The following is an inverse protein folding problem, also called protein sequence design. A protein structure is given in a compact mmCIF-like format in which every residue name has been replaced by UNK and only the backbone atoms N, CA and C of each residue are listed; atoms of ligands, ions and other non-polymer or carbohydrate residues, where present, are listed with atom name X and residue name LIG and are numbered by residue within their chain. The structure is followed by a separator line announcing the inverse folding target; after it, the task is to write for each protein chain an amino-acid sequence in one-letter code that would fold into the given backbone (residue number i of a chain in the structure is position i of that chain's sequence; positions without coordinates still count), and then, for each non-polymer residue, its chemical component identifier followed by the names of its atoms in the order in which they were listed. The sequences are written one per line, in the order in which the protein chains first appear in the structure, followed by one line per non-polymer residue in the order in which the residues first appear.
data_IF_586613991617
#
_entry.id   IF_586613991617
#
_cell.length_a   1.000
_cell.length_b   1.000
_cell.length_c   1.000
_cell.angle_alpha   90.00
_cell.angle_beta   90.00
_cell.angle_gamma   90.00
#
_symmetry.space_group_name_H-M   'P 1'
#
loop_
_entity.id
_entity.type
_entity.pdbx_description
1 polymer ?
#
# COMPACT_ATOMS: atom_id res chain seq x y z
N UNK A 1 -8.62 3.44 6.14
CA UNK A 1 -7.90 2.19 5.52
C UNK A 1 -9.18 1.31 5.32
N UNK A 2 -10.07 1.45 5.97
CA UNK A 2 -10.78 0.55 6.33
C UNK A 2 -12.46 0.43 4.52
N UNK A 3 -12.45 1.98 4.50
CA UNK A 3 -12.89 2.36 3.34
C UNK A 3 -12.48 1.78 2.16
N UNK A 4 -11.29 2.32 2.01
CA UNK A 4 -10.23 1.72 0.73
C UNK A 4 -10.39 0.26 0.27
N UNK A 5 -10.42 -0.72 1.39
CA UNK A 5 -10.35 -1.95 1.41
C UNK A 5 -11.83 -2.74 1.33
N UNK A 6 -13.12 -2.22 2.05
CA UNK A 6 -14.46 -2.28 2.03
C UNK A 6 -14.73 -2.02 0.66
N UNK A 7 -14.40 -0.97 -0.25
CA UNK A 7 -14.72 -0.26 -1.74
C UNK A 7 -14.05 -1.52 -2.71
N UNK A 8 -12.48 -1.54 -2.17
CA UNK A 8 -12.04 -2.68 -3.63
C UNK A 8 -12.55 -3.89 -3.09
N UNK A 9 -12.79 -4.23 -2.14
CA UNK A 9 -13.45 -5.73 -1.33
C UNK A 9 -14.80 -6.18 -2.26
N UNK A 10 -15.75 -4.83 -1.98
CA UNK A 10 -17.14 -4.95 -2.54
C UNK A 10 -16.72 -4.83 -4.46
N UNK A 11 -16.38 -4.16 -4.72
CA UNK A 11 -16.54 -4.11 -5.87
C UNK A 11 -15.23 -4.71 -7.07
N UNK A 12 -14.36 -5.45 -6.75
CA UNK A 12 -13.63 -6.32 -7.27
C UNK A 12 -13.11 -7.58 -6.50
N UNK A 13 -12.74 -7.65 -5.28
CA UNK A 13 -12.36 -8.82 -4.51
C UNK A 13 -13.33 -10.01 -4.42
N UNK A 14 -14.39 -9.42 -3.95
CA UNK A 14 -15.56 -10.53 -3.51
C UNK A 14 -16.22 -11.22 -5.06
N UNK A 15 -16.47 -10.27 -6.64
CA UNK A 15 -17.02 -10.62 -7.04
C UNK A 15 -16.00 -11.72 -7.85
N UNK A 16 -14.33 -11.50 -7.95
CA UNK A 16 -14.20 -11.91 -8.85
C UNK A 16 -12.45 -12.91 -8.37
N UNK A 17 -12.55 -12.76 -7.25
CA UNK A 17 -11.31 -13.15 -6.42
C UNK A 17 -11.23 -14.36 -5.17
N UNK A 18 -12.68 -14.14 -4.53
CA UNK A 18 -13.01 -14.77 -3.26
C UNK A 18 -14.23 -15.46 -4.02
N UNK A 19 -13.86 -16.62 -3.34
CA UNK A 19 -15.04 -17.75 -3.46
C UNK A 19 -16.46 -17.29 -2.37
N UNK A 20 -17.82 -17.52 -2.92
CA UNK A 20 -18.76 -17.11 -2.12
C UNK A 20 -19.31 -17.99 -0.47
N UNK A 21 -17.85 -18.93 -0.62
CA UNK A 21 -17.86 -19.56 0.95
C UNK A 21 -16.75 -18.63 1.79
N UNK A 22 -16.12 -17.85 1.22
CA UNK A 22 -15.17 -16.72 2.58
C UNK A 22 -15.51 -15.69 3.00
N UNK A 23 -16.43 -15.68 4.21
CA UNK A 23 -16.60 -14.95 5.07
C UNK A 23 -15.62 -12.94 4.95
N UNK A 24 -16.17 -12.62 5.36
CA UNK A 24 -15.50 -11.20 5.29
C UNK A 24 -14.67 -10.60 6.33
N UNK A 25 -14.81 -11.30 7.65
CA UNK A 25 -14.09 -11.32 8.79
C UNK A 25 -13.41 -12.17 8.57
N UNK A 26 -12.62 -12.82 7.68
CA UNK A 26 -11.69 -13.96 7.89
C UNK A 26 -10.66 -13.24 7.63
N UNK A 27 -9.73 -13.01 7.95
CA UNK A 27 -8.25 -12.40 8.37
C UNK A 27 -7.31 -12.68 7.31
N UNK A 28 -7.29 -14.20 6.86
CA UNK A 28 -6.98 -14.23 5.45
C UNK A 28 -7.16 -13.41 4.56
N UNK A 29 -8.68 -13.60 4.09
CA UNK A 29 -9.19 -12.34 3.15
C UNK A 29 -8.49 -11.19 3.20
N UNK A 30 -8.44 -10.81 4.45
CA UNK A 30 -8.51 -9.08 4.93
C UNK A 30 -6.81 -8.64 4.50
N UNK A 31 -5.94 -10.03 4.80
CA UNK A 31 -4.58 -9.87 4.49
C UNK A 31 -4.20 -9.80 3.54
N UNK A 32 -4.78 -10.62 2.15
CA UNK A 32 -4.55 -10.92 0.89
C UNK A 32 -5.01 -9.42 0.02
N UNK A 33 -6.37 -8.99 0.49
CA UNK A 33 -7.06 -8.11 0.47
C UNK A 33 -6.00 -6.97 0.57
N UNK A 34 -5.64 -6.53 1.79
CA UNK A 34 -4.32 -5.57 1.80
C UNK A 34 -3.38 -5.59 1.35
N UNK A 35 -2.71 -6.83 0.95
CA UNK A 35 -1.23 -7.15 0.34
C UNK A 35 -1.63 -6.49 -0.94
N UNK A 36 -2.41 -7.04 -1.48
CA UNK A 36 -2.90 -6.46 -3.35
C UNK A 36 -3.07 -4.97 -3.03
N UNK A 37 -3.68 -4.95 -2.21
CA UNK A 37 -3.90 -3.30 -2.91
C UNK A 37 -2.96 -1.85 -1.88
N UNK A 38 -2.23 -2.06 -0.94
CA UNK A 38 -1.22 -1.68 -0.67
C UNK A 38 0.28 -2.02 -1.68
N UNK A 39 0.22 -2.99 -2.06
CA UNK A 39 1.22 -3.05 -3.30
C UNK A 39 0.94 -2.03 -4.28
N UNK A 40 -0.41 -2.93 -4.90
CA UNK A 40 -0.75 -1.59 -6.38
C UNK A 40 -0.80 0.01 -6.17
N UNK A 41 -1.14 0.14 -4.48
CA UNK A 41 -0.95 1.39 -4.49
C UNK A 41 0.30 1.82 -4.42
N UNK A 42 1.53 1.47 -4.11
CA UNK A 42 2.83 1.89 -3.70
C UNK A 42 3.59 1.67 -5.02
N UNK A 43 2.81 0.72 -6.14
CA UNK A 43 3.47 0.77 -7.35
C UNK A 43 3.18 2.13 -8.35
N UNK A 44 1.68 2.06 -7.97
CA UNK A 44 1.58 3.31 -9.08
C UNK A 44 2.16 4.53 -7.98
N UNK A 45 1.85 5.02 -7.23
CA UNK A 45 2.72 6.20 -6.56
C UNK A 45 4.14 6.15 -6.52
N UNK A 46 5.10 5.34 -6.68
CA UNK A 46 6.14 4.88 -7.03
C UNK A 46 6.65 5.25 -8.21
N UNK A 47 5.88 4.46 -9.34
CA UNK A 47 6.31 4.86 -10.64
C UNK A 47 5.65 6.17 -11.24
N UNK A 48 4.49 7.09 -10.84
CA UNK A 48 4.12 8.23 -10.82
C UNK A 48 5.15 9.07 -10.90
N UNK A 49 5.63 9.26 -9.66
CA UNK A 49 6.54 10.37 -9.20
C UNK A 49 7.94 10.20 -9.78
N UNK A 50 8.32 8.69 -9.83
CA UNK A 50 9.59 8.31 -10.14
C UNK A 50 10.02 8.81 -11.68
N UNK A 51 8.72 8.50 -12.67
CA UNK A 51 8.74 8.97 -13.84
C UNK A 51 8.50 10.41 -14.05
N UNK A 52 7.76 11.28 -13.59
CA UNK A 52 8.33 12.65 -13.23
C UNK A 52 9.51 13.06 -13.10
N UNK A 53 9.98 12.30 -11.84
CA UNK A 53 11.16 13.12 -11.40
C UNK A 53 12.35 12.63 -12.88
N UNK A 54 12.11 11.70 -12.96
CA UNK A 54 12.75 10.74 -14.17
C UNK A 54 12.92 12.14 -15.48
N UNK A 55 12.12 12.61 -15.42
CA UNK A 55 11.82 13.13 -17.31
C UNK A 55 11.87 14.90 -16.53
N UNK A 56 11.54 15.34 -15.28
CA UNK A 56 11.51 16.59 -14.91
C UNK A 56 12.72 17.29 -14.36
N UNK A 57 13.19 16.11 -13.33
CA UNK A 57 14.48 16.54 -12.20
C UNK A 57 15.91 16.13 -12.96
N UNK A 58 15.78 14.91 -13.40
CA UNK A 58 17.03 14.31 -13.54
C UNK A 58 17.85 14.31 -15.18
N UNK A 59 19.19 14.83 -14.57
CA UNK A 59 20.14 15.00 -15.41
C UNK A 59 20.50 13.87 -16.29
N UNK A 60 20.07 13.83 -17.14
CA UNK A 60 20.42 12.42 -18.23
C UNK A 60 21.88 13.01 -18.71
N UNK A 61 22.71 13.59 -18.70
CA UNK A 61 24.14 13.68 -18.68
C UNK A 61 24.76 12.73 -17.91
N UNK A 62 24.28 12.78 -16.62
CA UNK A 62 24.65 11.95 -15.70
C UNK A 62 24.82 10.00 -16.44
N UNK A 63 24.54 9.49 -17.52
CA UNK A 63 24.36 8.26 -18.06
C UNK A 63 25.46 8.42 -18.93
N UNK A 64 26.73 9.14 -19.17
CA UNK A 64 27.79 9.74 -19.88
C UNK A 64 28.92 9.21 -19.07
N UNK A 65 28.67 9.17 -17.54
CA UNK A 65 29.32 8.99 -16.37
C UNK A 65 29.98 7.71 -16.46
N UNK A 66 31.48 7.43 -16.53
CA UNK A 66 32.34 5.91 -16.44
C UNK A 66 32.15 5.47 -15.33
N UNK A 67 31.39 5.68 -14.42
CA UNK A 67 31.08 4.77 -13.58
C UNK A 67 29.26 4.63 -13.29
N UNK A 68 28.40 5.13 -14.48
CA UNK A 68 27.29 4.84 -14.86
C UNK A 68 27.38 3.22 -15.67
N UNK A 69 26.26 2.67 -14.49
CA UNK A 69 26.02 1.12 -14.52
C UNK A 69 25.74 0.64 -16.08
N UNK A 70 25.90 -0.21 -16.59
CA UNK A 70 25.40 -0.74 -17.72
C UNK A 70 23.94 -0.93 -17.78
N UNK A 71 22.57 -0.50 -18.37
CA UNK A 71 20.73 -0.69 -17.95
C UNK A 71 20.66 -0.53 -16.64
N UNK A 72 21.65 0.55 -16.14
CA UNK A 72 21.74 0.78 -14.27
C UNK A 72 19.33 1.11 -14.30
N UNK A 73 19.09 2.36 -14.50
CA UNK A 73 17.43 2.41 -15.33
C UNK A 73 17.16 1.38 -15.25
N UNK A 74 17.14 0.23 -16.09
CA UNK A 74 16.32 -1.26 -15.72
C UNK A 74 16.68 -1.68 -14.74
N UNK A 75 17.67 -1.77 -14.17
CA UNK A 75 18.14 -2.21 -12.51
C UNK A 75 17.34 -1.63 -11.51
N UNK A 76 17.42 -0.43 -11.89
CA UNK A 76 16.57 0.14 -10.71
C UNK A 76 15.12 0.09 -10.48
N UNK A 77 14.95 -0.17 -11.96
CA UNK A 77 13.06 -0.70 -11.99
C UNK A 77 13.14 -1.82 -11.05
N UNK A 78 13.54 -3.11 -11.74
CA UNK A 78 13.92 -4.67 -11.39
C UNK A 78 13.97 -4.38 -9.77
N UNK A 79 14.48 -3.58 -8.96
CA UNK A 79 14.99 -3.62 -7.70
C UNK A 79 14.02 -3.22 -6.97
N UNK A 80 12.93 -1.93 -7.34
CA UNK A 80 11.84 -1.29 -7.09
C UNK A 80 11.14 -2.53 -6.41
N UNK A 81 10.81 -3.27 -7.68
CA UNK A 81 9.63 -4.24 -7.87
C UNK A 81 9.78 -5.37 -7.46
N UNK A 82 11.11 -5.85 -6.66
CA UNK A 82 11.64 -7.08 -6.30
C UNK A 82 11.33 -6.78 -4.93
N UNK A 83 11.48 -5.19 -4.18
CA UNK A 83 11.65 -4.89 -2.88
C UNK A 83 10.20 -4.49 -2.28
N UNK A 84 9.64 -3.94 -3.57
CA UNK A 84 8.28 -3.72 -2.76
C UNK A 84 7.31 -4.40 -1.87
N UNK A 85 7.19 -5.36 -2.60
CA UNK A 85 6.51 -6.29 -2.02
C UNK A 85 7.39 -6.72 -0.62
N UNK A 86 8.29 -6.53 -0.54
CA UNK A 86 8.98 -7.39 1.13
C UNK A 86 8.46 -6.16 1.62
N UNK A 87 8.80 -5.09 1.53
CA UNK A 87 8.59 -4.18 2.14
C UNK A 87 7.08 -3.56 2.82
N UNK A 88 6.73 -4.36 2.03
CA UNK A 88 4.98 -3.94 1.98
C UNK A 88 4.13 -5.03 3.53
N UNK A 89 4.68 -6.07 3.53
CA UNK A 89 4.67 -7.09 4.96
C UNK A 89 4.58 -6.44 6.33
N UNK A 90 5.36 -6.25 6.91
CA UNK A 90 5.08 -5.16 8.19
C UNK A 90 4.09 -4.04 7.39
N UNK A 91 3.98 -3.37 6.79
CA UNK A 91 3.35 -1.98 7.05
C UNK A 91 1.09 -3.05 6.78
N UNK A 92 1.65 -4.41 6.05
CA UNK A 92 0.69 -4.46 6.10
C UNK A 92 -0.19 -5.04 7.35
N UNK A 93 0.60 -5.72 8.32
CA UNK A 93 0.34 -5.95 9.25
C UNK A 93 0.05 -5.39 10.42
N UNK A 94 1.26 -4.16 10.31
CA UNK A 94 0.32 -2.38 11.15
C UNK A 94 -0.93 -2.40 10.84
N UNK A 95 -1.10 -2.16 9.39
CA UNK A 95 -2.67 -2.49 9.12
C UNK A 95 -3.55 -3.34 9.24
N UNK A 96 -3.33 -4.49 9.35
CA UNK A 96 -4.10 -5.39 10.01
C UNK A 96 -4.75 -5.46 11.42
N UNK A 97 -3.56 -5.06 12.25
CA UNK A 97 -3.57 -4.64 13.92
C UNK A 97 -4.65 -3.03 13.84
N UNK A 98 -4.46 -2.54 12.86
CA UNK A 98 -5.35 -1.02 12.80
C UNK A 98 -6.97 -1.47 12.70
N UNK A 99 -6.95 -2.11 11.81
CA UNK A 99 -8.65 -3.09 11.23
C UNK A 99 -9.14 -3.81 12.55
N UNK A 100 -8.42 -4.20 12.91
CA UNK A 100 -8.40 -5.21 14.38
C UNK A 100 -9.17 -4.79 15.81
N UNK A 101 -9.05 -3.02 15.62
CA UNK A 101 -8.97 -2.03 16.58
C UNK A 101 -8.34 -1.64 17.38
N UNK A 102 -6.97 -2.18 17.29
CA UNK A 102 -5.85 -2.45 18.18
C UNK A 102 -5.42 -0.80 18.11
N UNK A 103 -5.98 0.12 16.89
CA UNK A 103 -5.24 1.41 16.74
C UNK A 103 -5.79 2.50 18.02
N UNK A 104 -7.35 1.88 18.10
CA UNK A 104 -8.43 2.38 18.90
C UNK A 104 -8.38 4.03 18.28
N UNK A 105 -8.80 4.10 17.29
CA UNK A 105 -8.98 5.15 16.04
C UNK A 105 -10.74 5.15 16.26
N UNK A 106 -11.10 6.39 16.65
CA UNK A 106 -13.07 6.79 17.27
C UNK A 106 -13.03 7.80 15.65
N UNK A 107 -14.13 7.01 15.83
CA UNK A 107 -14.33 7.88 14.28
C UNK A 107 -15.27 9.24 15.15
N UNK A 108 -15.62 9.35 16.09
CA UNK A 108 -15.84 10.14 16.79
C UNK A 108 -15.96 10.67 18.32
N UNK A 109 -15.56 11.82 18.69
CA UNK A 109 -14.89 12.42 19.68
C UNK A 109 -15.67 11.58 21.10
N UNK A 110 -17.20 11.90 21.23
CA UNK A 110 -17.88 11.01 21.97
C UNK A 110 -17.19 9.48 22.55
N UNK A 111 -16.76 8.80 21.65
CA UNK A 111 -16.25 7.48 21.76
C UNK A 111 -15.39 7.36 22.67
N UNK A 112 -14.42 8.38 22.80
CA UNK A 112 -13.76 8.14 23.84
C UNK A 112 -13.56 8.35 24.84
N UNK A 113 -12.96 7.49 25.77
CA UNK A 113 -13.41 6.96 27.48
C UNK A 113 -13.26 7.97 28.15
N UNK A 114 -12.51 9.19 27.78
CA UNK A 114 -12.74 10.71 28.66
C UNK A 114 -13.17 11.78 27.60
N UNK A 115 -13.57 11.52 26.20
CA UNK A 115 -14.45 12.63 25.54
C UNK A 115 -13.91 14.19 25.49
N UNK A 116 -12.13 14.17 25.31
CA UNK A 116 -11.12 14.56 25.78
C UNK A 116 -10.84 16.24 26.59
N UNK A 117 -11.92 15.58 27.20
CA UNK A 117 -12.55 16.70 28.74
C UNK A 117 -13.79 17.07 28.32
N UNK A 118 -15.06 16.80 28.54
CA UNK A 118 -16.24 17.40 28.51
C UNK A 118 -16.58 18.57 28.25
N UNK A 119 -16.89 18.75 26.78
CA UNK A 119 -17.88 19.94 26.22
C UNK A 119 -19.07 19.48 25.68
#
# INVERSE_FOLDING_TARGET
MDLVLNAADYYFFTPYIYPASWPEDNIFRQTISLLIVTNLGAYILYFFFATLSYYFVYDHALMKHPQFLKNQVYREIIFTVQSLPWISIPTVSLFLLELRGYSKLYDDIGEFPSGWFRL
#
